data_IF_323688185414
#
_entry.id   IF_323688185414
#
_cell.length_a   1.000
_cell.length_b   1.000
_cell.length_c   1.000
_cell.angle_alpha   90.00
_cell.angle_beta   90.00
_cell.angle_gamma   90.00
#
_symmetry.space_group_name_H-M   'P 1'
#
loop_
_entity.id
_entity.type
_entity.pdbx_description
1 polymer ?
#
# COMPACT_ATOMS: atom_id res chain seq x y z
N UNK A 1 17.81 20.15 -8.22
CA UNK A 1 18.81 19.71 -10.29
C UNK A 1 18.02 18.62 -10.22
N UNK A 2 17.52 18.79 -11.52
CA UNK A 2 16.70 18.01 -12.15
C UNK A 2 17.69 16.75 -12.92
N UNK A 3 18.72 17.35 -13.57
CA UNK A 3 19.96 16.51 -14.45
C UNK A 3 20.24 15.68 -13.22
N UNK A 4 20.94 15.58 -11.70
CA UNK A 4 21.26 14.75 -11.51
C UNK A 4 20.63 13.49 -10.57
N UNK A 5 19.01 14.36 -10.28
CA UNK A 5 17.92 13.41 -10.62
C UNK A 5 17.42 12.13 -11.42
N UNK A 6 17.86 12.28 -12.70
CA UNK A 6 17.51 11.72 -14.01
C UNK A 6 18.70 10.53 -14.47
N UNK A 7 20.19 11.52 -13.58
CA UNK A 7 20.97 10.45 -13.84
C UNK A 7 20.87 9.62 -12.62
N UNK A 8 20.65 9.67 -11.54
CA UNK A 8 20.06 8.64 -10.34
C UNK A 8 19.26 7.71 -10.96
N UNK A 9 18.44 8.05 -12.01
CA UNK A 9 17.36 7.31 -11.82
C UNK A 9 17.39 6.19 -13.29
N UNK A 10 19.02 6.80 -13.99
CA UNK A 10 19.48 6.13 -15.38
C UNK A 10 20.24 4.51 -14.89
N UNK A 11 20.71 4.98 -13.65
CA UNK A 11 21.72 4.23 -12.64
C UNK A 11 21.18 3.24 -11.97
N UNK A 12 19.72 3.84 -12.05
CA UNK A 12 18.49 2.76 -11.26
C UNK A 12 18.54 2.98 -9.32
N UNK A 13 19.60 3.63 -9.23
CA UNK A 13 19.28 4.56 -7.80
C UNK A 13 18.44 5.20 -6.85
N UNK A 14 17.60 5.58 -8.23
CA UNK A 14 16.29 6.10 -7.96
C UNK A 14 14.91 5.21 -8.95
N UNK A 15 14.07 5.03 -8.67
CA UNK A 15 12.79 4.50 -9.15
C UNK A 15 11.84 5.38 -8.68
N UNK A 16 11.15 5.54 -9.72
CA UNK A 16 9.54 6.31 -10.06
C UNK A 16 8.77 5.35 -10.28
N UNK A 17 7.59 5.46 -9.94
CA UNK A 17 6.51 4.50 -10.06
C UNK A 17 6.33 3.78 -11.53
N UNK A 18 6.54 4.95 -12.51
CA UNK A 18 6.94 4.73 -13.97
C UNK A 18 7.51 3.39 -14.12
N UNK A 19 8.92 3.60 -13.38
CA UNK A 19 10.03 2.68 -13.45
C UNK A 19 9.51 1.35 -13.29
N UNK A 20 9.05 1.26 -12.38
CA UNK A 20 7.95 -0.34 -11.85
C UNK A 20 6.95 -0.65 -12.91
N UNK A 21 6.56 -0.31 -13.57
CA UNK A 21 5.39 -0.60 -14.31
C UNK A 21 3.92 0.08 -13.73
N UNK A 22 3.92 0.71 -12.06
CA UNK A 22 3.34 1.10 -11.60
C UNK A 22 2.50 2.38 -11.82
N UNK A 23 0.96 2.58 -12.70
CA UNK A 23 0.28 3.52 -11.97
C UNK A 23 -0.15 4.25 -11.59
N UNK A 24 -0.30 5.65 -10.70
CA UNK A 24 -0.09 6.03 -9.21
C UNK A 24 -1.30 5.88 -8.81
N UNK A 25 -2.45 6.14 -10.19
CA UNK A 25 -3.99 6.34 -10.24
C UNK A 25 -4.42 4.82 -9.78
N UNK A 26 -3.71 3.68 -9.99
CA UNK A 26 -4.41 2.25 -9.69
C UNK A 26 -4.10 1.91 -8.45
N UNK A 27 -3.71 3.29 -7.32
CA UNK A 27 -3.11 2.87 -5.91
C UNK A 27 -4.71 2.83 -5.49
N UNK A 28 -5.55 2.30 -5.04
CA UNK A 28 -6.83 2.37 -4.86
C UNK A 28 -6.73 1.53 -3.36
N UNK A 29 -7.86 1.86 -2.48
CA UNK A 29 -8.56 0.96 -1.97
C UNK A 29 -8.56 -0.62 -1.85
N UNK A 30 -8.91 -0.57 -3.32
CA UNK A 30 -9.67 -1.95 -3.56
C UNK A 30 -8.37 -2.84 -3.60
N UNK A 31 -6.93 -2.72 -3.51
CA UNK A 31 -6.21 -3.52 -3.64
C UNK A 31 -5.97 -3.71 -2.15
N UNK A 32 -6.27 -3.40 -1.35
CA UNK A 32 -6.61 -4.19 0.09
C UNK A 32 -7.06 -5.41 0.01
N UNK A 33 -6.27 -6.56 0.64
CA UNK A 33 -6.97 -7.70 0.90
C UNK A 33 -7.71 -7.94 2.25
N UNK A 34 -7.56 -7.02 2.71
CA UNK A 34 -8.90 -6.89 3.92
C UNK A 34 -9.23 -5.07 3.73
N UNK A 35 -10.08 -4.16 3.99
CA UNK A 35 -10.67 -3.04 4.21
C UNK A 35 -10.83 -2.47 5.14
N UNK A 36 -11.19 -3.12 6.13
CA UNK A 36 -11.39 -2.46 7.67
C UNK A 36 -11.35 -3.94 8.44
N UNK A 37 -11.59 -3.28 9.97
CA UNK A 37 -10.89 -4.45 10.84
C UNK A 37 -11.80 -5.42 11.22
N UNK A 38 -12.81 -5.19 10.56
CA UNK A 38 -13.87 -6.50 11.28
C UNK A 38 -13.28 -7.67 9.35
N UNK A 39 -13.00 -7.31 8.54
CA UNK A 39 -12.52 -8.03 7.35
C UNK A 39 -11.49 -8.98 8.03
N UNK A 40 -10.31 -7.76 8.82
CA UNK A 40 -9.30 -8.70 9.53
C UNK A 40 -9.90 -9.67 10.11
N UNK A 41 -10.77 -9.72 11.58
CA UNK A 41 -10.90 -10.43 12.07
C UNK A 41 -11.76 -11.37 11.63
N UNK A 42 -12.95 -11.32 10.31
CA UNK A 42 -13.08 -12.47 9.53
C UNK A 42 -12.34 -13.25 8.73
N UNK A 43 -10.77 -12.47 8.34
CA UNK A 43 -10.06 -13.70 7.75
C UNK A 43 -9.22 -14.61 8.92
N UNK A 44 -8.83 -14.21 10.06
CA UNK A 44 -8.03 -14.70 11.20
C UNK A 44 -9.24 -15.85 12.09
N UNK A 45 -10.56 -15.85 10.97
CA UNK A 45 -11.49 -17.20 11.71
C UNK A 45 -12.23 -16.82 13.19
N UNK A 46 -11.56 -15.41 13.65
CA UNK A 46 -12.56 -14.33 14.90
C UNK A 46 -11.05 -14.98 16.11
N UNK A 47 -9.99 -15.17 15.40
CA UNK A 47 -8.79 -15.62 16.41
C UNK A 47 -8.21 -13.94 16.62
N UNK A 48 -8.26 -13.27 15.39
CA UNK A 48 -7.73 -11.55 16.23
C UNK A 48 -8.73 -11.04 16.79
N UNK A 49 -8.32 -10.99 18.45
CA UNK A 49 -9.17 -9.38 18.89
C UNK A 49 -8.85 -8.50 19.15
N UNK A 50 -9.69 -7.67 18.07
CA UNK A 50 -9.06 -6.34 18.30
C UNK A 50 -8.94 -5.36 19.35
N UNK A 51 -8.47 -4.39 19.46
CA UNK A 51 -9.04 -3.25 20.71
C UNK A 51 -10.16 -2.74 20.77
N UNK A 52 -10.69 -2.14 22.04
CA UNK A 52 -12.02 -1.99 22.14
C UNK A 52 -12.20 -0.51 21.42
N UNK A 53 -11.27 0.33 20.82
CA UNK A 53 -11.75 1.58 19.99
C UNK A 53 -11.99 1.23 18.75
N UNK A 54 -11.63 -0.47 18.23
CA UNK A 54 -11.46 0.00 16.70
C UNK A 54 -12.97 -1.22 16.45
N UNK A 55 -13.62 -1.73 17.84
CA UNK A 55 -15.02 -2.50 17.51
C UNK A 55 -16.24 -2.11 17.04
N UNK A 56 -16.36 -0.35 17.01
CA UNK A 56 -17.24 0.07 16.17
C UNK A 56 -16.97 0.21 15.11
N UNK A 57 -17.53 -1.11 13.99
CA UNK A 57 -17.56 -1.26 13.02
C UNK A 57 -19.08 -1.86 12.12
#
# INVERSE_FOLDING_TARGET
>A
DKRAVENLRDRGVIKRPEDLGIRPRDATRDLLAARTVKDLVRWSGGLYDPPKRFRNW
#
